data_IF_618154359454
#
_entry.id   IF_618154359454
#
_cell.length_a   1.000
_cell.length_b   1.000
_cell.length_c   1.000
_cell.angle_alpha   90.00
_cell.angle_beta   90.00
_cell.angle_gamma   90.00
#
_symmetry.space_group_name_H-M   'P 1'
#
loop_
_entity.id
_entity.type
_entity.pdbx_description
1 polymer ?
#
# COMPACT_ATOMS: atom_id res chain seq x y z
N UNK A 1 -19.06 11.13 14.83
CA UNK A 1 -18.54 10.34 14.60
C UNK A 1 -17.81 9.06 15.62
N UNK A 2 -17.31 8.24 15.87
CA UNK A 2 -17.24 7.22 16.78
C UNK A 2 -15.47 7.46 17.05
N UNK A 3 -15.00 7.29 18.20
CA UNK A 3 -13.48 7.80 17.98
C UNK A 3 -12.44 6.51 17.72
N UNK A 4 -13.70 5.11 17.61
CA UNK A 4 -12.65 3.76 16.66
C UNK A 4 -12.70 4.41 15.34
N UNK A 5 -14.01 4.74 14.85
CA UNK A 5 -14.12 5.14 13.51
C UNK A 5 -13.22 6.25 12.89
N UNK A 6 -12.96 7.26 13.30
CA UNK A 6 -12.21 8.33 13.62
C UNK A 6 -10.24 7.80 13.31
N UNK A 7 -10.05 7.07 14.28
CA UNK A 7 -9.07 6.51 14.12
C UNK A 7 -8.37 5.56 13.30
N UNK A 8 -9.58 4.83 12.63
CA UNK A 8 -9.61 3.43 12.25
C UNK A 8 -9.59 5.21 10.49
N UNK A 9 -10.00 5.22 10.23
CA UNK A 9 -10.31 6.36 8.63
C UNK A 9 -8.21 7.25 9.08
N UNK A 10 -7.98 7.55 9.53
CA UNK A 10 -6.80 7.94 9.87
C UNK A 10 -5.48 7.07 9.61
N UNK A 11 -5.70 5.60 10.27
CA UNK A 11 -4.98 4.92 9.98
C UNK A 11 -4.80 4.29 8.92
N UNK A 12 -6.32 4.42 7.92
CA UNK A 12 -6.64 3.96 6.55
C UNK A 12 -5.92 4.71 6.11
N UNK A 13 -6.15 5.76 5.82
CA UNK A 13 -5.20 6.86 5.19
C UNK A 13 -3.76 6.32 5.16
N UNK A 14 -2.89 6.64 6.07
CA UNK A 14 -1.47 6.61 6.74
C UNK A 14 -1.14 4.54 5.71
N UNK A 15 -2.29 3.97 5.91
CA UNK A 15 -1.51 2.57 5.31
C UNK A 15 -1.28 2.23 4.14
N UNK A 16 -2.41 3.45 3.33
CA UNK A 16 -2.31 3.49 1.90
C UNK A 16 -2.08 4.91 0.90
N UNK A 17 -1.65 5.54 1.52
CA UNK A 17 -1.16 6.79 1.31
C UNK A 17 -2.67 7.57 0.60
N UNK A 18 -4.01 7.11 0.86
CA UNK A 18 -5.09 7.19 0.15
C UNK A 18 -6.16 8.23 0.95
N UNK A 19 -6.55 9.63 0.96
CA UNK A 19 -7.63 9.82 1.53
C UNK A 19 -8.69 9.35 1.18
N UNK A 20 -9.29 8.12 1.96
CA UNK A 20 -10.44 7.72 1.28
C UNK A 20 -11.76 8.05 2.40
N UNK A 21 -12.47 8.93 1.71
CA UNK A 21 -14.16 9.32 2.30
C UNK A 21 -14.57 7.96 3.07
N UNK A 22 -15.27 8.32 3.74
CA UNK A 22 -16.10 7.69 4.56
C UNK A 22 -17.54 7.23 4.24
N UNK A 23 -17.36 5.31 4.15
CA UNK A 23 -18.31 5.30 3.23
C UNK A 23 -19.24 4.32 3.90
N UNK A 24 -20.88 4.36 4.14
CA UNK A 24 -21.53 3.75 4.69
C UNK A 24 -21.73 2.08 4.41
N UNK A 25 -22.25 1.09 5.55
CA UNK A 25 -21.70 0.06 5.08
C UNK A 25 -21.28 -1.08 6.29
N UNK A 26 -21.78 -2.34 6.46
CA UNK A 26 -20.65 -2.88 7.04
C UNK A 26 -19.81 -3.44 7.00
N UNK A 27 -19.23 -3.46 5.57
CA UNK A 27 -17.87 -4.25 4.65
C UNK A 27 -17.25 -2.94 5.22
N UNK A 28 -17.26 -1.75 4.78
CA UNK A 28 -16.35 -0.69 5.05
C UNK A 28 -16.35 -0.83 6.65
N UNK A 29 -17.35 -0.56 7.32
CA UNK A 29 -17.42 -0.52 8.69
C UNK A 29 -16.19 -1.86 9.16
N UNK A 30 -16.27 -3.00 8.81
CA UNK A 30 -15.19 -3.75 9.35
C UNK A 30 -13.56 -3.29 8.50
N UNK A 31 -13.42 -2.99 7.85
CA UNK A 31 -12.26 -2.72 7.30
C UNK A 31 -11.74 -1.48 7.99
N UNK A 32 -12.55 -0.55 8.41
CA UNK A 32 -11.96 1.13 9.09
C UNK A 32 -11.77 0.58 10.20
N UNK A 33 -13.32 0.03 11.05
CA UNK A 33 -12.97 0.43 12.47
C UNK A 33 -12.50 -1.04 13.22
N UNK A 34 -12.30 -2.49 12.70
CA UNK A 34 -11.57 -3.39 12.80
C UNK A 34 -10.03 -3.89 12.25
N UNK A 35 -10.13 -3.82 10.83
CA UNK A 35 -8.43 -3.33 10.55
C UNK A 35 -8.24 -2.84 10.94
N UNK A 36 -8.42 -1.34 10.32
CA UNK A 36 -7.17 0.12 10.72
C UNK A 36 -7.25 0.61 11.84
N UNK A 37 -8.81 0.55 12.34
CA UNK A 37 -9.28 0.99 13.69
C UNK A 37 -8.35 0.24 14.90
N UNK A 38 -8.67 -1.29 14.77
CA UNK A 38 -8.22 -2.08 15.63
C UNK A 38 -6.72 -2.51 15.77
N UNK A 39 -6.51 -3.61 14.66
CA UNK A 39 -5.67 -4.30 14.12
C UNK A 39 -4.20 -3.72 13.86
N UNK A 40 -4.31 -2.42 12.80
CA UNK A 40 -3.20 -1.87 12.57
C UNK A 40 -2.21 -1.27 13.72
N UNK A 41 -3.76 -0.85 14.64
CA UNK A 41 -3.01 0.35 15.18
C UNK A 41 -2.25 -0.37 16.88
N UNK A 42 -2.56 -1.88 16.98
CA UNK A 42 -2.37 -3.01 18.08
C UNK A 42 -0.62 -2.53 18.48
N UNK A 43 -0.28 -2.37 19.63
CA UNK A 43 0.89 -2.50 20.05
C UNK A 43 2.04 -3.84 19.80
N UNK A 44 3.28 -3.93 19.92
CA UNK A 44 4.19 -4.62 20.03
C UNK A 44 4.38 -5.45 18.46
N UNK A 45 4.13 -4.90 17.23
CA UNK A 45 4.86 -4.45 16.01
C UNK A 45 4.91 -3.04 15.50
N UNK A 46 6.22 -2.82 15.11
CA UNK A 46 6.28 -1.48 14.05
C UNK A 46 5.61 -1.50 13.03
N UNK A 47 5.34 -0.02 12.07
CA UNK A 47 4.68 -0.04 10.84
C UNK A 47 5.60 -0.81 10.08
N UNK A 48 7.21 -0.72 10.20
CA UNK A 48 7.90 -1.66 9.46
C UNK A 48 7.62 -3.15 9.94
N UNK A 49 7.40 -3.42 10.84
CA UNK A 49 7.64 -4.95 10.34
C UNK A 49 6.47 -5.38 10.16
N UNK A 50 5.06 -4.63 9.99
CA UNK A 50 4.45 -5.18 9.77
C UNK A 50 4.19 -4.68 7.98
N UNK A 51 4.85 -4.07 7.98
CA UNK A 51 5.01 -3.84 5.47
C UNK A 51 5.98 -5.35 5.57
N UNK A 52 7.28 -5.56 6.49
CA UNK A 52 7.41 -6.78 5.71
C UNK A 52 7.06 -7.98 6.04
N UNK A 53 6.14 -8.24 6.98
CA UNK A 53 4.95 -9.33 6.48
C UNK A 53 4.46 -9.36 5.34
N UNK A 54 3.57 -7.80 5.20
CA UNK A 54 2.53 -7.68 4.32
C UNK A 54 3.17 -8.21 3.11
N UNK A 55 4.62 -7.71 2.64
CA UNK A 55 5.17 -7.52 1.22
C UNK A 55 5.18 -8.86 0.92
N UNK A 56 6.05 -9.83 2.00
CA UNK A 56 6.15 -11.02 2.02
C UNK A 56 4.80 -11.77 1.46
N UNK A 57 3.76 -11.50 1.92
CA UNK A 57 2.60 -12.59 2.21
C UNK A 57 1.80 -11.68 0.39
N UNK A 58 1.70 -10.50 0.27
CA UNK A 58 1.08 -10.24 -1.41
C UNK A 58 1.94 -10.80 -2.55
N UNK A 59 3.43 -10.82 -1.98
CA UNK A 59 4.30 -11.34 -3.30
C UNK A 59 4.10 -13.24 -3.28
N UNK A 60 4.17 -13.65 -2.19
CA UNK A 60 4.13 -15.33 -2.15
C UNK A 60 2.19 -15.40 -3.08
N UNK A 61 1.33 -14.26 -2.21
CA UNK A 61 0.14 -14.39 -3.20
C UNK A 61 -0.02 -13.79 -4.83
N UNK A 62 1.13 -13.42 -5.44
CA UNK A 62 1.00 -12.94 -6.69
C UNK A 62 0.14 -11.61 -6.42
N UNK A 63 -0.04 -10.86 -5.52
CA UNK A 63 -0.98 -9.57 -5.69
C UNK A 63 -0.54 -8.18 -5.91
N UNK A 64 0.09 -8.11 -7.57
CA UNK A 64 0.79 -7.37 -7.79
C UNK A 64 0.03 -5.60 -7.55
N UNK A 65 -0.89 -5.81 -8.06
CA UNK A 65 -1.87 -4.45 -7.95
C UNK A 65 -1.77 -3.58 -6.21
N UNK A 66 -1.91 -4.72 -5.21
CA UNK A 66 -1.87 -4.63 -3.89
C UNK A 66 -0.64 -4.22 -3.76
N UNK A 67 0.42 -5.05 -3.75
CA UNK A 67 1.82 -5.15 -3.78
C UNK A 67 2.53 -2.97 -3.92
N UNK A 68 2.31 -3.24 -5.62
CA UNK A 68 2.38 -1.35 -5.73
C UNK A 68 1.65 -0.33 -4.71
N UNK A 69 0.78 -0.18 -4.84
CA UNK A 69 -0.19 0.63 -3.48
C UNK A 69 0.88 0.67 -1.95
N UNK A 70 1.15 -0.57 -1.39
CA UNK A 70 1.91 -0.59 -0.52
C UNK A 70 3.89 -0.16 -0.60
N UNK A 71 3.86 -0.41 -1.41
CA UNK A 71 4.98 -0.31 -2.26
C UNK A 71 5.75 1.49 -1.93
N UNK A 72 4.12 2.33 -2.89
CA UNK A 72 4.49 3.66 -2.82
C UNK A 72 3.80 4.11 -1.53
N UNK A 73 3.12 3.47 -0.57
CA UNK A 73 2.76 4.13 0.82
C UNK A 73 3.65 3.99 1.90
N UNK A 74 4.88 2.72 1.41
CA UNK A 74 5.75 2.63 2.50
C UNK A 74 6.97 4.15 1.75
N UNK A 75 6.90 4.01 0.54
CA UNK A 75 8.18 5.21 0.14
C UNK A 75 7.76 6.75 1.14
N UNK A 76 6.52 7.08 0.73
CA UNK A 76 6.14 8.38 1.09
C UNK A 76 5.84 8.00 2.34
N UNK A 77 5.41 7.14 3.44
CA UNK A 77 5.52 7.36 4.73
C UNK A 77 7.04 7.24 5.43
N UNK A 78 8.29 7.14 4.61
CA UNK A 78 9.60 6.69 4.89
C UNK A 78 9.83 5.32 5.69
N UNK A 79 9.29 4.13 5.43
CA UNK A 79 9.24 3.49 6.49
C UNK A 79 9.98 2.07 6.35
N UNK A 80 10.77 2.34 4.49
CA UNK A 80 11.59 1.32 4.36
C UNK A 80 12.38 2.61 2.89
N UNK A 81 13.82 2.11 3.17
CA UNK A 81 14.08 2.59 1.73
C UNK A 81 13.96 2.03 0.37
N UNK A 82 14.47 2.84 -0.61
CA UNK A 82 14.52 1.71 -2.06
C UNK A 82 15.40 0.10 -1.91
N UNK A 83 16.55 0.34 -0.84
CA UNK A 83 17.89 0.06 -1.18
C UNK A 83 17.22 -1.38 -0.40
N UNK A 84 16.64 -0.96 0.79
CA UNK A 84 16.22 -2.04 1.57
C UNK A 84 14.93 -2.83 1.08
N UNK A 85 14.05 -2.07 0.08
CA UNK A 85 13.27 -3.07 -0.77
C UNK A 85 13.67 -3.91 -1.53
N UNK A 86 14.84 -3.87 -2.60
CA UNK A 86 15.48 -4.39 -3.16
C UNK A 86 16.17 -5.70 -2.84
N UNK A 87 16.48 -5.51 -1.68
CA UNK A 87 17.12 -6.37 -0.93
C UNK A 87 16.04 -7.58 -0.38
N UNK A 88 14.97 -6.87 0.04
CA UNK A 88 13.74 -8.19 0.60
C UNK A 88 13.73 -8.57 -0.69
N UNK A 89 13.75 -8.11 -2.12
CA UNK A 89 12.95 -8.72 -3.22
C UNK A 89 14.05 -9.96 -3.77
N UNK A 90 15.65 -9.76 -3.14
CA UNK A 90 16.85 -10.64 -3.90
C UNK A 90 16.41 -11.71 -2.75
N UNK A 91 16.00 -11.31 -1.70
CA UNK A 91 15.59 -12.50 -0.08
C UNK A 91 14.69 -13.23 -0.54
N UNK A 92 14.01 -12.51 -0.93
CA UNK A 92 12.43 -13.06 -0.83
C UNK A 92 12.44 -14.14 -2.39
N UNK A 93 12.98 -14.26 -3.37
CA UNK A 93 13.63 -14.63 -4.73
C UNK A 93 13.54 -16.27 -3.95
N UNK A 94 13.98 -16.36 -3.13
CA UNK A 94 15.12 -17.74 -2.79
C UNK A 94 13.43 -18.46 -1.89
N UNK A 95 12.63 -17.86 -1.77
CA UNK A 95 11.74 -18.09 -0.52
C UNK A 95 10.44 -18.56 -1.54
N UNK A 96 10.07 -17.49 -2.34
CA UNK A 96 8.75 -17.56 -3.28
C UNK A 96 9.01 -18.24 -4.68
N UNK A 97 10.15 -18.23 -4.85
CA UNK A 97 10.75 -18.82 -6.06
C UNK A 97 11.16 -16.99 -7.20
N UNK A 98 11.87 -17.24 -8.75
CA UNK A 98 12.30 -16.81 -9.30
C UNK A 98 10.88 -16.11 -10.22
N UNK A 99 9.68 -16.43 -10.22
CA UNK A 99 8.81 -16.02 -11.04
C UNK A 99 7.93 -15.11 -10.30
N UNK A 100 7.67 -15.50 -8.92
CA UNK A 100 7.37 -14.14 -8.03
C UNK A 100 8.29 -12.96 -7.44
N UNK A 101 9.30 -13.49 -7.12
CA UNK A 101 10.61 -12.67 -6.51
C UNK A 101 11.08 -11.10 -7.79
N UNK A 102 10.56 -11.99 -9.26
CA UNK A 102 11.24 -11.23 -10.20
C UNK A 102 9.71 -9.79 -10.41
N UNK A 103 8.59 -10.71 -10.49
CA UNK A 103 7.70 -9.66 -10.05
C UNK A 103 7.62 -8.49 -8.76
N UNK A 104 8.12 -8.38 -7.69
CA UNK A 104 8.08 -8.03 -6.69
C UNK A 104 9.01 -6.95 -7.21
N UNK A 105 10.28 -7.73 -7.88
CA UNK A 105 11.56 -6.35 -7.98
C UNK A 105 10.86 -5.39 -9.27
N UNK A 106 10.31 -5.98 -10.04
CA UNK A 106 9.72 -5.46 -11.21
C UNK A 106 8.76 -4.31 -10.22
N UNK A 107 7.81 -4.63 -9.48
CA UNK A 107 6.95 -3.73 -9.05
C UNK A 107 7.24 -2.39 -8.23
N UNK A 108 8.65 -2.62 -7.77
CA UNK A 108 9.64 -1.75 -6.52
C UNK A 108 10.17 -0.66 -7.95
N UNK A 109 10.89 -1.16 -8.86
CA UNK A 109 11.46 -0.83 -10.17
C UNK A 109 10.43 0.01 -10.68
N UNK A 110 8.90 -0.03 -10.89
CA UNK A 110 7.77 0.62 -11.72
C UNK A 110 7.47 1.47 -10.75
N UNK A 111 7.45 1.67 -9.35
CA UNK A 111 6.88 2.85 -8.29
C UNK A 111 8.35 3.72 -7.99
N UNK A 112 9.03 3.53 -8.22
CA UNK A 112 10.31 4.02 -8.17
C UNK A 112 10.34 5.26 -9.38
N UNK A 113 10.37 4.47 -10.44
CA UNK A 113 10.25 5.29 -11.94
C UNK A 113 8.62 6.59 -12.24
N UNK A 114 7.62 6.13 -11.50
CA UNK A 114 6.33 6.70 -11.52
C UNK A 114 6.78 7.55 -10.47
N UNK A 115 7.40 7.07 -9.24
CA UNK A 115 7.84 9.06 -8.25
C UNK A 115 8.51 9.47 -8.48
N UNK A 116 10.06 9.22 -9.82
CA UNK A 116 10.82 10.40 -10.38
C UNK A 116 9.87 11.13 -11.13
N UNK A 117 9.17 10.38 -11.92
CA UNK A 117 8.66 11.10 -13.24
C UNK A 117 7.71 12.51 -12.75
N UNK A 118 7.07 11.78 -11.68
CA UNK A 118 6.23 12.97 -11.08
C UNK A 118 6.79 14.10 -10.22
N UNK A 119 8.06 13.70 -9.46
CA UNK A 119 8.63 14.79 -8.77
C UNK A 119 9.44 15.59 -10.16
N UNK A 120 9.98 15.19 -11.78
CA UNK A 120 10.45 16.13 -12.48
C UNK A 120 9.18 16.67 -13.13
N UNK A 121 8.11 16.20 -12.77
CA UNK A 121 6.61 16.99 -13.21
C UNK A 121 6.34 17.94 -12.39
N UNK A 122 7.23 17.92 -11.37
CA UNK A 122 6.25 19.02 -10.03
C UNK A 122 5.43 18.85 -9.55
N UNK A 123 4.58 17.45 -9.74
CA UNK A 123 3.50 17.11 -8.94
C UNK A 123 3.79 16.84 -7.69
N UNK A 124 3.04 17.30 -6.77
CA UNK A 124 2.95 16.75 -5.45
C UNK A 124 3.16 15.24 -5.32
N UNK A 125 4.47 14.62 -4.33
CA UNK A 125 4.38 13.29 -4.01
C UNK A 125 3.33 12.33 -4.51
N UNK A 126 2.96 10.97 -5.03
CA UNK A 126 2.06 10.54 -5.84
C UNK A 126 1.28 9.73 -4.66
N UNK A 127 0.32 10.64 -4.15
CA UNK A 127 -0.95 9.85 -3.44
C UNK A 127 -2.04 9.64 -3.98
N UNK A 128 -2.12 10.77 -5.43
CA UNK A 128 -3.19 10.41 -6.30
C UNK A 128 -3.00 9.32 -7.45
N UNK A 129 -1.97 8.37 -7.77
CA UNK A 129 -1.83 7.30 -8.38
C UNK A 129 -2.33 6.11 -7.69
N UNK A 130 -2.18 6.52 -6.50
CA UNK A 130 -2.99 5.10 -5.56
C UNK A 130 -3.84 5.14 -5.59
N UNK A 131 -4.63 6.69 -5.53
CA UNK A 131 -6.05 6.01 -5.61
C UNK A 131 -6.62 5.50 -6.42
N UNK A 132 -6.04 6.20 -7.93
CA UNK A 132 -6.45 5.57 -8.75
C UNK A 132 -6.12 3.29 -8.99
N UNK A 133 -5.24 3.23 -8.60
CA UNK A 133 -5.05 1.59 -8.62
C UNK A 133 -5.57 0.75 -7.35
N UNK A 134 -6.20 1.46 -6.53
CA UNK A 134 -6.58 1.20 -5.61
C UNK A 134 -8.50 1.61 -5.85
N UNK A 135 -8.54 2.27 -6.50
CA UNK A 135 -10.22 2.59 -7.29
C UNK A 135 -10.54 1.52 -7.78
N UNK A 136 -9.43 1.23 -9.06
CA UNK A 136 -9.80 0.10 -10.05
C UNK A 136 -9.90 -1.01 -9.25
N UNK A 137 -9.36 -1.33 -8.49
CA UNK A 137 -9.23 -2.74 -7.44
C UNK A 137 -10.45 -3.08 -6.30
N UNK A 138 -11.35 -2.13 -6.33
CA UNK A 138 -12.73 -2.09 -5.33
C UNK A 138 -14.04 -1.65 -6.17
N UNK A 139 -13.56 -1.13 -7.09
CA UNK A 139 -14.86 -0.12 -8.06
C UNK A 139 -15.03 -1.17 -9.53
N UNK A 140 -14.46 -1.66 -9.79
CA UNK A 140 -14.43 -2.03 -11.44
C UNK A 140 -14.20 -0.48 -12.38
N UNK A 141 -14.27 0.24 -11.84
CA UNK A 141 -14.82 1.46 -12.91
C UNK A 141 -13.25 2.94 -12.71
N UNK A 142 -12.72 2.92 -13.82
CA UNK A 142 -12.22 4.51 -13.89
C UNK A 142 -12.65 5.55 -13.42
N UNK A 143 -11.57 6.27 -12.62
CA UNK A 143 -12.24 8.05 -12.53
C UNK A 143 -12.00 8.12 -13.12
N UNK A 144 -11.94 8.24 -14.56
CA UNK A 144 -11.98 8.74 -15.93
C UNK A 144 -13.39 9.08 -16.64
N UNK A 145 -14.48 8.22 -16.56
CA UNK A 145 -15.76 7.95 -16.76
C UNK A 145 -16.14 8.92 -16.35
N UNK A 146 -16.63 10.56 -16.78
CA UNK A 146 -17.48 11.14 -16.78
C UNK A 146 -18.71 11.12 -16.62
#
# INVERSE_FOLDING_TARGET
MDELRRKGLEKMKEVYAWDMPDMPGRFFALTVDHLFGTIWTREGLSMRDRRLMLLAVLTAQNQEALLEVQLNAILSNEELTVDELKEISIFLTHYVGFPLGSKLDGAIHRVVQKRKKAEEAGAAKDAKDNVNEAVQMYAHKDLHDK
#
